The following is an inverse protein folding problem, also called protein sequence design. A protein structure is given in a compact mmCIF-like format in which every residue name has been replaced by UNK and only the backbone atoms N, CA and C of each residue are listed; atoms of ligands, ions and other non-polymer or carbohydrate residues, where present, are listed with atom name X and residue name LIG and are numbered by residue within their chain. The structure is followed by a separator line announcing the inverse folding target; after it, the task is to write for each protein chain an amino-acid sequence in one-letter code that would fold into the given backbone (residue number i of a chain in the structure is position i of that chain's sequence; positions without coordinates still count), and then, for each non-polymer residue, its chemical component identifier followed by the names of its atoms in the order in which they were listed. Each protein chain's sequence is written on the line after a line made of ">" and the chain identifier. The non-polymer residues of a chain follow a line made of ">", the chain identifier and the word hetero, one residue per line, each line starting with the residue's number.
data_IF_046904862488
#
_entry.id   IF_046904862488
#
_cell.length_a   1.000
_cell.length_b   1.000
_cell.length_c   1.000
_cell.angle_alpha   90.00
_cell.angle_beta   90.00
_cell.angle_gamma   90.00
#
_symmetry.space_group_name_H-M   'P 1'
#
loop_
_entity.id
_entity.type
_entity.pdbx_description
1 polymer ?
#
# COMPACT_ATOMS: atom_id res chain seq x y z
N UNK A 1 -16.60 -15.70 15.94
CA UNK A 1 -16.10 -15.10 16.50
C UNK A 1 -15.14 -14.30 15.68
N UNK A 2 -15.26 -13.43 14.56
CA UNK A 2 -13.38 -12.99 13.92
C UNK A 2 -12.73 -12.73 14.22
N UNK A 3 -11.52 -13.81 13.41
CA UNK A 3 -10.27 -13.77 14.41
C UNK A 3 -9.54 -12.90 13.42
N UNK A 4 -8.84 -11.88 14.10
CA UNK A 4 -7.81 -10.79 13.16
C UNK A 4 -6.69 -11.54 13.67
N UNK A 5 -6.46 -12.34 14.58
CA UNK A 5 -4.74 -12.47 15.31
C UNK A 5 -3.75 -12.62 14.22
N UNK A 6 -2.70 -12.03 14.56
CA UNK A 6 -1.63 -11.89 13.75
C UNK A 6 -0.36 -12.58 14.42
N UNK A 7 -0.79 -12.67 15.58
CA UNK A 7 0.34 -13.09 16.67
C UNK A 7 1.33 -13.80 15.83
N UNK A 8 2.66 -14.22 15.87
CA UNK A 8 3.62 -14.83 15.19
C UNK A 8 3.74 -14.39 14.02
N UNK A 9 3.33 -14.09 13.32
CA UNK A 9 3.79 -12.93 11.93
C UNK A 9 4.53 -12.58 11.71
N UNK A 10 5.49 -12.63 10.53
CA UNK A 10 6.34 -11.37 10.21
C UNK A 10 5.82 -10.60 8.48
N UNK A 11 5.51 -9.11 8.91
CA UNK A 11 4.42 -8.25 8.24
C UNK A 11 6.19 -7.41 7.60
N UNK A 12 5.69 -7.30 6.49
CA UNK A 12 6.73 -6.28 5.48
C UNK A 12 5.72 -5.37 5.18
N UNK A 13 5.61 -3.90 5.13
CA UNK A 13 4.85 -2.66 4.54
C UNK A 13 6.27 -1.52 3.96
N UNK A 14 5.91 -1.32 2.65
CA UNK A 14 6.74 -0.91 1.88
C UNK A 14 6.08 0.85 1.74
N UNK A 15 6.80 2.00 2.20
CA UNK A 15 6.55 3.15 2.50
C UNK A 15 5.37 3.57 3.55
N UNK A 16 5.73 3.18 4.76
CA UNK A 16 4.94 3.52 5.48
C UNK A 16 5.77 4.71 6.44
N UNK A 17 5.75 5.83 6.08
CA UNK A 17 5.83 7.33 6.96
C UNK A 17 5.24 7.68 7.28
N UNK A 18 4.08 7.64 6.58
CA UNK A 18 2.48 8.01 7.19
C UNK A 18 1.46 7.84 5.83
N UNK A 19 -0.32 8.46 6.50
CA UNK A 19 -1.14 8.39 5.40
C UNK A 19 -1.10 6.69 5.89
N UNK A 20 -1.94 5.84 4.55
CA UNK A 20 -1.75 4.77 4.61
C UNK A 20 -0.86 3.48 5.53
N UNK A 21 0.13 3.64 4.86
CA UNK A 21 1.06 2.63 5.24
C UNK A 21 1.56 2.73 6.46
N UNK A 22 1.52 4.19 7.62
CA UNK A 22 1.76 4.15 8.80
C UNK A 22 0.39 3.95 9.86
N UNK A 23 -0.63 3.64 9.37
CA UNK A 23 -1.99 3.08 9.74
C UNK A 23 -1.64 1.57 9.46
N UNK A 24 -1.25 0.96 8.90
CA UNK A 24 -1.20 -0.35 8.24
C UNK A 24 0.16 -1.10 9.12
N UNK A 25 1.12 -0.47 9.16
CA UNK A 25 2.02 -0.89 10.13
C UNK A 25 1.60 -0.71 11.76
N UNK A 26 0.83 0.12 11.99
CA UNK A 26 0.09 0.02 13.75
C UNK A 26 -0.84 -0.68 13.43
N UNK A 27 -1.75 -1.37 12.61
CA UNK A 27 -2.79 -2.14 13.27
C UNK A 27 -2.11 -3.39 12.60
N UNK A 28 -1.67 -3.79 11.67
CA UNK A 28 -0.74 -4.94 11.82
C UNK A 28 -0.16 -5.20 13.16
N UNK A 29 0.59 -4.72 14.18
CA UNK A 29 1.16 -4.81 15.09
C UNK A 29 0.31 -5.10 16.26
N UNK A 30 -0.63 -3.87 16.18
CA UNK A 30 -1.67 -4.19 17.15
C UNK A 30 -2.39 -5.87 17.48
N UNK A 31 -2.41 -6.01 15.90
CA UNK A 31 -3.21 -7.28 15.80
C UNK A 31 -1.91 -8.67 16.26
N UNK A 32 -0.93 -8.48 16.98
CA UNK A 32 0.47 -9.15 16.80
C UNK A 32 1.44 -9.48 16.00
N UNK A 33 1.13 -8.93 15.03
CA UNK A 33 2.20 -9.16 13.66
C UNK A 33 3.42 -8.23 13.92
N UNK A 34 5.07 -9.18 14.17
CA UNK A 34 6.42 -8.03 14.03
C UNK A 34 6.23 -7.67 12.88
N UNK A 35 6.30 -6.47 12.32
CA UNK A 35 6.22 -5.39 11.34
C UNK A 35 7.57 -4.84 10.83
N UNK A 36 8.54 -5.34 9.94
CA UNK A 36 9.38 -4.08 9.23
C UNK A 36 8.95 -3.85 8.06
N UNK A 37 8.92 -2.47 8.11
CA UNK A 37 8.85 -1.12 6.93
C UNK A 37 9.97 0.04 6.54
N UNK A 38 9.58 0.08 5.23
CA UNK A 38 10.86 1.35 4.76
C UNK A 38 9.93 2.36 4.87
N UNK A 39 10.62 3.74 4.37
CA UNK A 39 10.41 5.33 4.41
C UNK A 39 12.07 5.85 3.85
N UNK A 40 11.70 7.09 3.61
CA UNK A 40 12.76 7.79 3.17
C UNK A 40 13.35 8.32 4.27
N UNK A 41 11.83 9.18 4.82
CA UNK A 41 12.38 9.96 6.09
C UNK A 41 12.89 9.30 7.57
N UNK A 42 13.72 9.65 7.76
CA UNK A 42 14.31 9.35 9.08
C UNK A 42 13.66 9.48 10.49
N UNK A 43 12.64 10.65 10.89
CA UNK A 43 12.20 11.35 11.51
C UNK A 43 10.81 10.19 11.75
N UNK A 44 9.89 10.40 10.64
CA UNK A 44 8.90 9.23 10.26
C UNK A 44 9.19 7.37 10.92
N UNK A 45 10.66 7.11 10.41
CA UNK A 45 10.97 5.95 10.53
C UNK A 45 11.08 5.80 12.42
N UNK A 46 11.95 6.66 12.76
CA UNK A 46 12.18 6.73 14.42
C UNK A 46 10.72 6.56 15.14
N UNK A 47 9.32 7.76 14.53
CA UNK A 47 8.53 7.67 15.50
C UNK A 47 7.23 6.76 14.84
N UNK A 48 7.55 5.88 13.99
CA UNK A 48 6.41 4.64 13.66
C UNK A 48 7.50 3.58 14.76
N UNK A 49 8.48 3.37 14.55
CA UNK A 49 9.42 2.23 15.71
C UNK A 49 9.20 2.71 17.12
N UNK A 50 9.35 3.47 17.26
CA UNK A 50 8.54 4.15 18.84
C UNK A 50 7.04 3.66 18.97
N UNK A 51 6.45 3.54 18.16
CA UNK A 51 4.98 3.42 18.61
C UNK A 51 4.64 2.39 19.53
N UNK A 52 3.45 2.11 20.46
CA UNK A 52 3.63 1.12 21.28
C UNK A 52 2.17 0.02 21.13
N UNK A 53 2.57 -0.68 20.37
CA UNK A 53 1.61 -1.69 20.46
C UNK A 53 0.76 -2.46 21.28
N UNK A 54 -0.30 -2.51 20.82
CA UNK A 54 -1.42 -3.15 22.50
C UNK A 54 -0.53 -4.36 21.75
N UNK A 55 -0.52 -5.42 21.28
CA UNK A 55 0.23 -6.44 21.22
C UNK A 55 1.82 -6.41 22.22
N UNK A 56 2.00 -6.77 23.13
CA UNK A 56 3.47 -7.07 24.01
C UNK A 56 4.12 -7.60 22.79
N UNK A 57 3.57 -8.96 22.35
CA UNK A 57 4.53 -9.34 21.65
C UNK A 57 5.33 -9.15 20.19
N UNK A 58 4.35 -7.87 19.60
CA UNK A 58 5.56 -7.44 18.66
C UNK A 58 6.58 -6.46 18.44
N UNK A 59 6.93 -6.46 17.51
CA UNK A 59 8.08 -5.56 17.44
C UNK A 59 7.90 -4.76 15.80
N UNK A 60 8.33 -3.42 16.22
CA UNK A 60 8.04 -2.39 14.90
C UNK A 60 9.92 -1.98 14.67
N UNK A 61 9.88 -2.43 13.28
CA UNK A 61 11.89 -2.07 13.11
C UNK A 61 11.09 -1.22 11.35
N UNK A 62 11.74 -0.33 11.39
CA UNK A 62 11.69 0.94 10.27
C UNK A 62 13.40 0.56 9.79
N UNK A 63 13.29 1.06 8.49
CA UNK A 63 14.48 0.93 7.22
C UNK A 63 14.26 2.13 6.72
N UNK A 64 15.67 2.55 6.33
CA UNK A 64 15.50 3.74 5.52
C UNK A 64 15.50 3.06 3.93
N UNK A 65 14.77 3.08 3.07
CA UNK A 65 14.70 2.84 1.68
C UNK A 65 14.10 3.95 0.94
N UNK A 66 14.71 3.90 -0.19
CA UNK A 66 14.06 4.41 -1.74
C UNK A 66 13.79 3.38 -2.22
N UNK A 67 12.55 3.53 -2.44
CA UNK A 67 11.87 2.27 -3.18
C UNK A 67 12.08 2.30 -4.89
N UNK A 68 12.34 3.52 -5.43
CA UNK A 68 12.57 4.10 -6.50
C UNK A 68 13.99 4.10 -7.21
N UNK A 69 14.88 3.40 -6.37
CA UNK A 69 16.09 2.62 -6.74
C UNK A 69 16.08 1.08 -6.55
N UNK A 70 16.36 0.71 -7.71
CA UNK A 70 16.58 -0.74 -7.51
C UNK A 70 17.54 -1.30 -6.99
N UNK A 71 18.00 -0.81 -6.40
CA UNK A 71 19.52 -1.25 -5.57
C UNK A 71 19.43 -0.77 -3.76
N UNK A 72 18.93 0.28 -3.86
CA UNK A 72 17.96 0.67 -2.26
C UNK A 72 17.47 -0.36 -2.14
N UNK A 73 15.99 -0.97 -2.84
CA UNK A 73 15.09 -2.06 -2.62
C UNK A 73 15.52 -3.31 -2.13
N UNK A 74 16.74 -3.87 -2.98
CA UNK A 74 17.38 -4.85 -2.77
C UNK A 74 18.35 -4.89 -1.44
N UNK A 75 18.56 -3.53 -1.41
CA UNK A 75 19.18 -3.72 0.07
C UNK A 75 18.22 -3.95 1.37
N UNK A 76 17.07 -3.11 0.93
CA UNK A 76 16.16 -3.50 1.91
C UNK A 76 15.69 -4.70 1.89
N UNK A 77 15.13 -5.37 0.78
CA UNK A 77 14.84 -6.82 0.77
C UNK A 77 16.42 -7.76 1.84
N UNK A 78 17.06 -7.54 1.38
CA UNK A 78 18.19 -8.74 1.96
C UNK A 78 18.35 -7.79 3.77
N UNK A 79 18.18 -6.78 4.23
CA UNK A 79 18.64 -6.50 5.26
C UNK A 79 17.29 -7.06 6.48
N UNK A 80 16.16 -7.15 5.57
CA UNK A 80 14.90 -7.96 6.21
C UNK A 80 14.59 -9.28 6.11
N UNK A 81 15.72 -9.87 5.12
CA UNK A 81 15.39 -11.37 5.13
C UNK A 81 16.84 -11.36 5.95
N UNK A 82 17.53 -10.64 6.48
CA UNK A 82 18.74 -11.32 7.48
C UNK A 82 18.06 -11.80 8.97
N UNK A 83 16.46 -11.19 9.47
CA UNK A 83 16.30 -11.19 10.73
C UNK A 83 15.23 -12.91 10.30
N UNK A 84 14.85 -12.93 9.18
CA UNK A 84 14.05 -14.33 8.95
C UNK A 84 13.14 -14.29 7.89
N UNK A 85 12.38 -15.32 7.66
CA UNK A 85 11.04 -15.11 6.58
C UNK A 85 10.13 -13.77 6.80
N UNK A 86 9.31 -14.22 5.68
CA UNK A 86 8.44 -12.94 5.73
C UNK A 86 6.49 -13.77 5.93
N UNK A 87 5.89 -13.43 6.30
CA UNK A 87 4.60 -14.45 5.96
C UNK A 87 3.50 -12.92 5.13
N UNK A 88 3.62 -12.04 5.38
CA UNK A 88 2.90 -10.84 4.95
C UNK A 88 3.84 -9.92 4.19
N UNK A 89 3.41 -9.34 3.23
CA UNK A 89 4.24 -8.24 2.58
C UNK A 89 2.70 -7.55 1.76
N UNK A 90 2.06 -5.93 2.38
CA UNK A 90 1.93 -5.46 1.76
C UNK A 90 3.13 -3.83 1.00
N UNK A 91 2.20 -4.01 -0.27
CA UNK A 91 2.97 -3.31 -1.53
C UNK A 91 2.82 -2.11 -1.24
N UNK A 92 2.34 -0.76 -0.50
CA UNK A 92 1.89 0.42 -0.51
C UNK A 92 2.78 1.46 -0.63
N UNK A 93 3.93 1.71 -1.34
CA UNK A 93 4.47 2.71 -1.83
C UNK A 93 4.24 3.17 -3.15
N UNK A 94 4.13 4.34 -3.24
CA UNK A 94 3.46 4.70 -4.55
C UNK A 94 3.23 6.33 -4.10
N UNK A 95 3.31 6.97 -5.29
CA UNK A 95 3.34 8.50 -6.19
C UNK A 95 2.16 8.87 -7.04
N UNK A 96 1.61 9.93 -6.96
CA UNK A 96 0.54 9.89 -7.90
C UNK A 96 1.01 11.47 -8.52
N UNK A 97 1.86 12.06 -9.18
CA UNK A 97 1.75 12.99 -10.16
C UNK A 97 0.59 13.57 -10.62
N UNK A 98 0.69 14.76 -10.73
CA UNK A 98 -0.36 15.23 -11.61
C UNK A 98 0.32 15.88 -12.94
N UNK A 99 0.35 14.96 -14.00
CA UNK A 99 0.89 15.50 -15.04
C UNK A 99 0.45 15.85 -16.58
N UNK A 100 0.82 16.53 -17.57
CA UNK A 100 -0.22 16.98 -18.88
C UNK A 100 0.66 15.78 -19.60
N UNK A 101 -0.25 14.61 -20.28
CA UNK A 101 0.09 13.37 -21.09
C UNK A 101 0.72 13.90 -22.48
N UNK A 102 0.67 15.27 -23.15
CA UNK A 102 1.57 15.77 -23.97
C UNK A 102 2.74 16.44 -23.65
N UNK A 103 3.10 16.25 -22.29
CA UNK A 103 4.10 17.02 -22.06
C UNK A 103 5.29 15.75 -21.11
N UNK A 104 4.55 14.30 -20.77
CA UNK A 104 5.07 13.57 -20.36
C UNK A 104 6.02 12.94 -21.17
N UNK A 105 7.60 12.52 -20.74
CA UNK A 105 8.46 12.17 -21.50
C UNK A 105 8.80 10.57 -20.92
N UNK A 106 9.42 9.84 -21.76
CA UNK A 106 9.49 8.35 -21.53
C UNK A 106 10.15 8.20 -19.92
N UNK A 107 10.71 9.10 -19.61
CA UNK A 107 11.60 9.26 -18.24
C UNK A 107 10.71 9.60 -16.96
N UNK A 108 9.43 9.98 -17.45
CA UNK A 108 8.23 10.29 -16.46
C UNK A 108 7.82 8.85 -16.14
N UNK A 109 7.47 8.42 -17.50
CA UNK A 109 6.73 6.99 -17.28
C UNK A 109 7.23 5.82 -16.48
N UNK A 110 9.01 5.79 -16.97
CA UNK A 110 9.89 4.76 -16.35
C UNK A 110 10.03 4.98 -14.69
N UNK A 111 10.20 6.37 -14.87
CA UNK A 111 10.25 6.57 -13.04
C UNK A 111 9.12 6.15 -12.13
N UNK A 112 7.86 6.66 -12.75
CA UNK A 112 6.65 6.32 -12.06
C UNK A 112 6.31 5.01 -11.95
N UNK A 113 6.95 3.97 -12.90
CA UNK A 113 6.77 2.32 -13.26
C UNK A 113 7.82 2.01 -12.33
N UNK A 114 8.57 2.29 -11.96
CA UNK A 114 9.73 1.95 -11.61
C UNK A 114 9.16 1.90 -9.68
N UNK A 115 8.66 3.26 -9.30
CA UNK A 115 8.47 3.29 -8.09
C UNK A 115 7.06 2.57 -7.71
N UNK A 116 6.23 2.78 -8.58
CA UNK A 116 4.79 2.13 -8.11
C UNK A 116 4.65 0.59 -8.64
N UNK A 117 5.51 -0.20 -9.33
CA UNK A 117 5.23 -1.34 -9.89
C UNK A 117 6.22 -2.04 -9.66
N UNK A 118 7.44 -2.10 -10.19
CA UNK A 118 9.02 -2.45 -9.82
C UNK A 118 9.58 -2.93 -8.39
N UNK A 119 9.16 -1.63 -7.93
CA UNK A 119 9.04 -2.05 -6.60
C UNK A 119 8.44 -3.27 -5.91
N UNK A 120 7.04 -3.46 -5.30
CA UNK A 120 6.33 -4.17 -5.72
C UNK A 120 6.65 -5.72 -5.79
N UNK A 121 6.91 -5.55 -7.77
CA UNK A 121 7.36 -6.75 -8.38
C UNK A 121 8.53 -7.05 -7.35
N UNK A 122 9.48 -6.70 -7.23
CA UNK A 122 11.08 -6.67 -6.61
C UNK A 122 10.90 -7.64 -5.47
N UNK A 123 9.98 -6.68 -4.09
CA UNK A 123 9.31 -7.00 -3.27
C UNK A 123 8.56 -8.69 -3.00
N UNK A 124 7.83 -8.64 -3.77
CA UNK A 124 6.87 -9.52 -3.57
C UNK A 124 7.78 -10.84 -4.38
N UNK A 125 8.73 -11.00 -5.62
CA UNK A 125 9.59 -11.74 -6.14
C UNK A 125 10.30 -12.67 -4.63
N UNK A 126 10.75 -11.60 -4.38
CA UNK A 126 11.97 -12.14 -3.04
C UNK A 126 11.51 -13.01 -1.72
N UNK A 127 10.21 -12.40 -1.68
CA UNK A 127 9.13 -12.71 0.02
C UNK A 127 9.11 -14.23 -0.67
N UNK A 128 8.20 -14.32 -1.94
CA UNK A 128 7.03 -14.98 -2.23
C UNK A 128 7.82 -16.65 -1.94
N UNK A 129 9.35 -16.98 -2.54
CA UNK A 129 9.45 -18.17 -2.15
C UNK A 129 8.64 -19.12 -0.62
N UNK A 130 9.60 -17.97 0.06
CA UNK A 130 9.08 -18.56 1.88
C UNK A 130 7.66 -18.94 1.73
N UNK A 131 6.92 -18.18 1.37
CA UNK A 131 5.62 -18.29 1.76
C UNK A 131 4.94 -19.18 1.07
N UNK A 132 5.63 -20.08 -0.41
CA UNK A 132 4.96 -21.28 -0.84
C UNK A 132 5.37 -22.26 -0.08
N UNK A 133 6.68 -22.09 0.94
CA UNK A 133 7.33 -23.28 1.04
C UNK A 133 6.78 -23.63 2.46
N UNK A 134 6.31 -22.79 3.24
CA UNK A 134 5.66 -22.71 4.81
C UNK A 134 4.56 -23.23 4.21
N UNK A 135 3.53 -22.94 2.97
CA UNK A 135 2.25 -22.79 2.34
C UNK A 135 1.41 -22.30 3.39
N UNK A 136 1.68 -20.97 3.47
CA UNK A 136 1.18 -20.28 3.80
C UNK A 136 1.67 -18.55 3.73
N UNK A 137 0.92 -17.87 3.03
CA UNK A 137 1.59 -16.45 2.72
C UNK A 137 0.24 -15.28 2.08
N UNK A 138 0.56 -13.88 2.71
CA UNK A 138 -0.65 -12.76 2.40
C UNK A 138 0.18 -12.28 1.50
N UNK A 139 -0.10 -11.55 0.28
CA UNK A 139 0.10 -10.09 -0.32
C UNK A 139 -0.58 -9.46 -0.53
N UNK A 140 -1.09 -8.51 -0.20
CA UNK A 140 -1.33 -7.08 -0.51
C UNK A 140 -0.89 -5.99 -1.31
N UNK A 141 -1.61 -5.67 -2.71
CA UNK A 141 -1.34 -4.58 -3.37
C UNK A 141 -1.94 -3.50 -2.83
N UNK A 142 -1.55 -2.59 -2.52
CA UNK A 142 -2.42 -0.97 -2.25
C UNK A 142 -2.34 -0.22 -3.85
N UNK A 143 -3.15 -0.70 -5.05
CA UNK A 143 -3.89 -0.08 -6.04
C UNK A 143 -4.12 1.03 -5.46
N UNK A 144 -5.07 1.33 -6.46
CA UNK A 144 -6.56 2.67 -6.57
C UNK A 144 -7.51 2.51 -7.04
N UNK A 145 -8.63 2.92 -6.98
CA UNK A 145 -9.97 3.22 -7.80
C UNK A 145 -9.12 3.39 -9.13
N UNK A 146 -8.40 4.06 -9.16
CA UNK A 146 -7.81 4.75 -10.69
C UNK A 146 -7.34 3.92 -11.56
N UNK A 147 -6.70 2.23 -10.49
CA UNK A 147 -6.25 1.07 -11.40
C UNK A 147 -7.49 1.05 -12.16
N UNK A 148 -9.17 0.32 -11.54
CA UNK A 148 -9.85 0.22 -11.71
C UNK A 148 -10.61 1.12 -13.47
N UNK A 149 -10.63 2.27 -12.81
CA UNK A 149 -12.03 3.36 -13.37
C UNK A 149 -10.78 4.88 -13.99
N UNK A 150 -10.38 4.62 -14.98
CA UNK A 150 -9.29 5.32 -15.28
C UNK A 150 -9.72 6.87 -15.18
N UNK A 151 -8.96 7.60 -15.23
CA UNK A 151 -9.17 9.13 -14.71
C UNK A 151 -8.17 9.86 -15.53
N UNK A 152 -8.49 10.71 -16.67
CA UNK A 152 -7.87 11.48 -17.68
C UNK A 152 -6.77 12.62 -17.04
N UNK A 153 -7.15 13.15 -15.31
CA UNK A 153 -5.77 13.42 -14.88
C UNK A 153 -4.60 13.00 -14.41
N UNK A 154 -4.64 11.09 -14.72
CA UNK A 154 -4.13 10.18 -13.51
C UNK A 154 -3.44 9.29 -14.67
N UNK A 155 -3.35 9.52 -15.51
CA UNK A 155 -3.22 8.38 -17.07
C UNK A 155 -1.79 7.52 -16.51
N UNK A 156 -0.82 7.77 -16.14
CA UNK A 156 0.39 7.01 -15.72
C UNK A 156 0.16 6.47 -14.57
N UNK A 157 -0.43 7.15 -13.71
CA UNK A 157 -0.72 7.10 -12.55
C UNK A 157 -1.76 5.73 -12.57
N UNK A 158 -2.66 5.52 -13.19
CA UNK A 158 -3.85 5.05 -13.49
C UNK A 158 -3.40 3.37 -14.05
N UNK A 159 -2.41 3.18 -14.90
CA UNK A 159 -1.79 2.38 -15.86
C UNK A 159 -1.02 1.34 -14.58
N UNK A 160 -0.13 2.29 -13.92
CA UNK A 160 0.50 1.23 -12.88
C UNK A 160 -0.17 0.85 -11.88
N UNK A 161 -1.20 1.03 -11.66
CA UNK A 161 -2.07 0.87 -10.65
C UNK A 161 -3.14 -0.43 -11.01
N UNK A 162 -3.11 0.02 -12.39
CA UNK A 162 -4.02 -1.13 -13.28
C UNK A 162 -3.31 -2.43 -13.81
N UNK A 163 -1.73 -2.07 -13.65
CA UNK A 163 -0.75 -3.29 -13.86
C UNK A 163 -0.76 -3.96 -12.43
N UNK A 164 -0.49 -3.36 -11.18
CA UNK A 164 -0.67 -4.02 -9.99
C UNK A 164 -2.38 -5.14 -9.52
N UNK A 165 -3.60 -4.36 -9.61
CA UNK A 165 -4.28 -5.58 -10.23
C UNK A 165 -3.98 -6.79 -10.91
N UNK A 166 -3.76 -6.58 -12.22
CA UNK A 166 -3.34 -7.87 -12.92
C UNK A 166 -2.13 -8.29 -12.36
N UNK A 167 -1.41 -8.37 -12.12
CA UNK A 167 -0.55 -9.00 -11.42
C UNK A 167 -0.52 -9.77 -10.36
N UNK A 168 -1.62 -8.87 -9.34
CA UNK A 168 -2.47 -9.64 -8.30
C UNK A 168 -3.05 -10.73 -8.81
N UNK A 169 -4.11 -10.55 -9.76
CA UNK A 169 -4.64 -11.72 -9.86
C UNK A 169 -3.96 -12.54 -10.50
N UNK A 170 -2.97 -12.81 -11.68
CA UNK A 170 -1.81 -13.32 -11.74
C UNK A 170 -1.27 -14.36 -10.66
N UNK A 171 -0.86 -13.57 -9.89
CA UNK A 171 -0.08 -14.33 -8.76
C UNK A 171 -1.06 -15.31 -7.93
N UNK A 172 -2.31 -15.02 -7.72
CA UNK A 172 -2.83 -15.48 -6.77
C UNK A 172 -3.80 -16.92 -7.58
N UNK A 173 -3.87 -16.74 -9.00
CA UNK A 173 -4.25 -17.86 -9.41
C UNK A 173 -2.90 -19.09 -9.27
N UNK A 174 -1.85 -18.17 -9.92
CA UNK A 174 -0.38 -19.41 -9.62
C UNK A 174 0.00 -19.92 -8.36
N UNK A 175 -0.47 -19.03 -7.41
CA UNK A 175 0.04 -19.81 -5.93
C UNK A 175 -0.51 -20.12 -4.87
N UNK A 176 -2.37 -19.71 -5.16
CA UNK A 176 -3.10 -20.18 -4.30
C UNK A 176 -2.88 -21.38 -3.75
N UNK A 177 -2.71 -22.47 -4.87
CA UNK A 177 -2.36 -24.27 -3.93
C UNK A 177 -1.02 -23.94 -3.46
N UNK A 178 -0.27 -22.87 -3.33
CA UNK A 178 0.84 -23.03 -1.96
C UNK A 178 0.52 -22.30 -0.93
N UNK A 179 -1.08 -21.92 -0.99
CA UNK A 179 -1.02 -21.50 0.64
C UNK A 179 -1.05 -19.24 0.16
N UNK A 180 -0.32 -19.19 -0.76
CA UNK A 180 -0.02 -17.63 -0.35
C UNK A 180 -1.58 -16.67 -1.69
N UNK A 181 -2.27 -16.49 -0.74
CA UNK A 181 -3.31 -15.30 -1.19
C UNK A 181 -2.76 -13.60 -1.80
N UNK A 182 -3.19 -13.18 -2.67
CA UNK A 182 -2.77 -12.22 -2.93
C UNK A 182 -4.00 -11.27 -3.66
N UNK A 183 -4.55 -10.63 -2.67
CA UNK A 183 -5.32 -9.56 -3.18
C UNK A 183 -5.03 -7.88 -3.19
N UNK A 184 -5.75 -7.66 -4.15
CA UNK A 184 -5.47 -5.64 -4.31
C UNK A 184 -6.82 -5.16 -3.21
N UNK A 185 -6.22 -4.02 -2.94
CA UNK A 185 -6.57 -3.17 -2.33
C UNK A 185 -6.95 -1.76 -2.88
N UNK A 186 -8.33 -1.47 -3.15
CA UNK A 186 -8.14 -0.20 -4.18
C UNK A 186 -8.89 1.04 -3.38
N UNK A 187 -8.12 1.65 -2.86
CA UNK A 187 -8.85 2.97 -2.23
C UNK A 187 -9.09 3.99 -3.50
N UNK A 188 -10.24 4.58 -2.64
CA UNK A 188 -10.50 6.02 -3.38
C UNK A 188 -10.45 7.57 -2.89
N UNK A 189 -10.82 7.94 -2.55
CA UNK A 189 -10.33 9.11 -1.83
C UNK A 189 -10.53 9.40 -0.63
N UNK A 190 -9.37 8.96 0.25
CA UNK A 190 -8.66 8.62 1.59
C UNK A 190 -7.97 10.49 2.04
N UNK A 191 -8.35 10.72 3.06
CA UNK A 191 -7.57 11.75 3.71
C UNK A 191 -5.95 11.41 4.04
N UNK A 192 -5.23 12.08 3.37
CA UNK A 192 -3.73 11.94 3.68
C UNK A 192 -3.25 12.68 3.08
N UNK A 193 -1.65 13.37 3.82
CA UNK A 193 -0.70 14.31 3.19
C UNK A 193 -0.52 14.50 1.45
N UNK A 194 -1.09 13.05 0.58
CA UNK A 194 -0.46 13.23 -0.51
C UNK A 194 -2.30 13.94 -1.17
N UNK A 195 -3.11 13.31 -0.40
CA UNK A 195 -4.21 14.65 -0.86
C UNK A 195 -4.17 15.77 -0.33
N UNK A 196 -3.92 16.04 0.49
CA UNK A 196 -3.66 17.55 1.07
C UNK A 196 -2.93 18.18 -0.15
N UNK A 197 -1.56 17.43 -0.55
CA UNK A 197 -0.85 18.60 -1.50
C UNK A 197 -1.31 18.43 -3.08
N UNK A 198 -2.08 17.53 -3.49
CA UNK A 198 -2.82 17.62 -4.32
C UNK A 198 -4.10 18.85 -4.36
N UNK A 199 -4.73 18.67 -3.49
CA UNK A 199 -5.87 19.79 -2.97
C UNK A 199 -5.15 21.38 -3.20
N UNK A 200 -3.68 21.18 -2.25
CA UNK A 200 -2.97 22.28 -2.94
C UNK A 200 -2.35 23.23 -4.05
N UNK A 201 -2.11 21.93 -4.55
CA UNK A 201 -2.15 22.22 -6.19
C UNK A 201 -2.92 22.65 -7.19
N UNK A 202 -4.19 22.29 -6.79
CA UNK A 202 -5.59 22.23 -7.31
C UNK A 202 -6.06 23.51 -6.76
N UNK A 203 -5.23 23.74 -5.82
CA UNK A 203 -6.17 25.34 -5.09
C UNK A 203 -5.07 26.60 -5.96
N UNK A 204 -4.22 26.26 -6.10
CA UNK A 204 -2.90 27.38 -6.34
C UNK A 204 -3.21 27.68 -7.95
N UNK A 205 -3.44 26.74 -8.85
CA UNK A 205 -3.74 26.65 -10.07
C UNK A 205 -5.33 27.42 -10.35
N UNK A 206 -5.95 26.89 -8.78
CA UNK A 206 -7.63 28.37 -9.34
C UNK A 206 -7.59 28.91 -8.41
N UNK A 207 -6.55 29.74 -7.98
CA UNK A 207 -6.81 31.01 -7.32
C UNK A 207 -7.46 30.42 -5.88
N UNK A 208 -7.92 29.45 -5.62
CA UNK A 208 -9.28 29.02 -4.73
C UNK A 208 -8.44 29.07 -3.02
N UNK A 209 -8.69 28.11 -2.29
CA UNK A 209 -8.09 27.28 -1.27
C UNK A 209 -8.42 26.06 -0.87
N UNK A 210 -6.80 25.18 -0.44
CA UNK A 210 -6.81 23.63 -0.41
C UNK A 210 -8.11 23.04 0.50
N UNK A 211 -8.59 23.85 1.50
CA UNK A 211 -9.33 23.28 2.33
C UNK A 211 -10.80 23.59 2.03
N UNK A 212 -11.17 24.13 0.36
CA UNK A 212 -12.38 23.90 -0.03
C UNK A 212 -12.51 22.98 -0.92
N UNK A 213 -11.17 22.77 -1.59
CA UNK A 213 -10.85 21.70 -2.40
C UNK A 213 -11.29 20.38 -1.98
N UNK A 214 -10.86 20.87 -0.34
CA UNK A 214 -10.68 19.01 -0.12
C UNK A 214 -12.53 18.59 0.29
N UNK A 215 -13.00 20.10 0.85
CA UNK A 215 -14.18 19.90 1.69
C UNK A 215 -15.25 19.31 0.41
N UNK A 216 -14.74 20.18 -0.72
CA UNK A 216 -15.63 20.03 -1.94
C UNK A 216 -15.72 18.61 -2.72
N UNK A 217 -15.07 17.77 -2.48
CA UNK A 217 -14.49 16.53 -3.07
C UNK A 217 -14.79 15.67 -2.38
N UNK A 218 -14.55 15.73 -0.75
CA UNK A 218 -15.14 15.21 0.33
C UNK A 218 -16.90 15.06 0.19
N UNK A 219 -17.66 16.08 -0.01
CA UNK A 219 -18.92 16.03 -0.28
C UNK A 219 -19.70 15.32 -2.10
N UNK A 220 -18.42 14.80 -2.82
CA UNK A 220 -18.72 14.69 -4.23
C UNK A 220 -18.98 13.23 -3.73
N UNK A 221 -18.49 12.88 -2.76
CA UNK A 221 -18.47 11.66 -2.68
C UNK A 221 -19.86 10.90 -1.72
N UNK A 222 -20.59 9.83 -2.11
CA UNK A 222 -21.49 9.35 -1.86
C UNK A 222 -21.66 9.26 -0.02
N UNK A 223 -21.10 9.18 0.41
CA UNK A 223 -21.09 9.28 2.20
C UNK A 223 -20.87 10.67 2.66
N UNK A 224 -20.37 11.42 1.70
CA UNK A 224 -20.35 13.00 2.31
C UNK A 224 -18.69 12.84 2.80
N UNK A 225 -17.66 12.21 3.07
CA UNK A 225 -17.01 12.52 3.47
C UNK A 225 -15.39 11.79 2.95
N UNK A 226 -14.19 11.67 2.90
CA UNK A 226 -13.26 10.85 2.74
C UNK A 226 -13.22 9.67 3.56
N UNK A 227 -12.56 8.74 2.82
CA UNK A 227 -12.38 7.87 3.95
C UNK A 227 -10.87 7.85 5.18
N UNK A 228 -10.33 7.62 5.93
CA UNK A 228 -9.39 7.01 6.89
C UNK A 228 -8.54 6.34 6.30
N UNK A 229 -7.02 6.30 6.76
CA UNK A 229 -5.99 5.42 6.41
C UNK A 229 -6.81 3.91 7.09
N UNK A 230 -7.02 4.57 8.65
CA UNK A 230 -7.55 3.39 9.25
C UNK A 230 -8.19 2.54 8.65
N UNK A 231 -9.68 3.02 7.91
CA UNK A 231 -10.77 2.25 7.25
C UNK A 231 -9.75 1.19 6.13
N UNK A 232 -8.37 1.89 5.49
CA UNK A 232 -7.68 0.86 4.65
C UNK A 232 -7.26 0.05 5.66
N UNK A 233 -6.70 0.37 6.62
CA UNK A 233 -5.58 -0.76 7.60
C UNK A 233 -6.74 -2.08 7.91
N UNK A 234 -7.85 -1.37 8.30
CA UNK A 234 -8.59 -2.30 8.89
C UNK A 234 -8.96 -3.07 7.83
N UNK A 235 -9.25 -3.00 6.65
CA UNK A 235 -9.26 -3.84 5.02
C UNK A 235 -8.19 -4.66 5.21
N UNK A 236 -7.05 -4.34 5.10
CA UNK A 236 -5.69 -4.90 5.08
C UNK A 236 -5.21 -5.90 6.13
N UNK A 237 -5.56 -5.29 7.53
CA UNK A 237 -6.00 -6.33 8.61
C UNK A 237 -6.49 -7.80 8.35
N UNK A 238 -7.47 -7.17 7.83
CA UNK A 238 -8.66 -8.79 7.70
C UNK A 238 -8.05 -9.39 6.51
N UNK A 239 -7.44 -9.21 5.76
CA UNK A 239 -7.06 -9.54 4.24
C UNK A 239 -5.80 -10.59 4.91
N UNK A 240 -5.02 -9.85 5.68
CA UNK A 240 -3.70 -10.41 6.13
C UNK A 240 -4.22 -12.13 7.23
N UNK A 241 -5.54 -11.67 7.72
CA UNK A 241 -5.65 -12.63 8.61
C UNK A 241 -6.45 -14.07 8.08
N UNK A 242 -6.55 -14.70 9.32
CA UNK A 242 -7.30 -16.20 8.68
C UNK A 242 -9.13 -16.47 8.34
N UNK A 243 -9.34 -14.85 9.15
CA UNK A 243 -10.92 -14.95 8.33
C UNK A 243 -11.03 -14.59 7.33
N UNK A 244 -10.09 -14.11 6.54
CA UNK A 244 -9.68 -14.03 5.35
C UNK A 244 -9.65 -15.01 4.14
N UNK A 245 -9.42 -16.40 4.83
CA UNK A 245 -8.46 -17.45 3.66
C UNK A 245 -9.09 -17.79 2.73
N UNK A 246 -10.45 -17.86 2.08
CA UNK A 246 -10.79 -17.57 1.07
C UNK A 246 -10.94 -16.95 0.12
N UNK A 247 -10.73 -15.15 0.40
CA UNK A 247 -10.58 -14.70 -0.82
C UNK A 247 -8.86 -14.47 -1.53
N UNK A 248 -9.00 -14.40 -2.43
CA UNK A 248 -7.44 -14.80 -3.23
C UNK A 248 -8.20 -13.92 -5.13
N UNK A 249 -7.35 -13.20 -5.30
CA UNK A 249 -7.61 -12.16 -6.34
C UNK A 249 -8.29 -11.62 -6.49
N UNK A 250 -8.99 -11.30 -5.40
CA UNK A 250 -10.05 -9.94 -5.14
C UNK A 250 -9.36 -8.56 -5.54
N UNK A 251 -10.22 -7.74 -6.16
CA UNK A 251 -9.29 -6.68 -6.32
C UNK A 251 -10.75 -5.34 -5.57
N UNK A 252 -10.87 -5.24 -4.24
CA UNK A 252 -11.65 -4.79 -3.56
C UNK A 252 -11.45 -3.41 -3.22
N UNK A 253 -12.80 -2.52 -3.60
CA UNK A 253 -12.46 -1.10 -3.48
C UNK A 253 -13.19 -0.53 -2.04
N UNK A 254 -12.29 0.67 -1.96
CA UNK A 254 -13.01 1.13 -0.76
C UNK A 254 -12.96 2.90 -1.41
N UNK A 255 -13.76 2.75 -2.26
CA UNK A 255 -14.65 3.76 -2.76
C UNK A 255 -16.15 4.17 -3.04
N UNK A 256 -16.80 4.76 -2.77
CA UNK A 256 -18.14 5.16 -3.21
C UNK A 256 -18.25 5.77 -4.45
N UNK A 257 -16.84 6.33 -4.72
CA UNK A 257 -17.00 7.49 -5.99
C UNK A 257 -17.42 6.78 -7.35
N UNK A 258 -17.98 5.61 -7.46
CA UNK A 258 -18.13 4.38 -8.26
C UNK A 258 -19.31 3.44 -8.72
N UNK A 259 -20.31 3.67 -7.71
CA UNK A 259 -21.77 3.48 -7.79
C UNK A 259 -22.21 4.06 -9.03
#
# INVERSE_FOLDING_TARGET
>A
MLDLSLQGKRAVVTGASLGIGEAVVKMLSDHGASVTFCARNKDAITNLTDYKSESPHSKIKGLIADMSEASSTENFIKETLEEGPIDILVNNVGASPSRNFLYMSDEDWRDLHELNLLSAVRCTRSFLPHMREQKWGRVIMISSSAGKYPSAALIDYGATKSAMISISKSLAKKYGRDGVLVNSVLPGLIHTAMWERAAGEIADASGGNAEEVIKKNGLSVPIGRYGTSEEVASLVTFLCSNSASYINGAAIELSLIHI
#
